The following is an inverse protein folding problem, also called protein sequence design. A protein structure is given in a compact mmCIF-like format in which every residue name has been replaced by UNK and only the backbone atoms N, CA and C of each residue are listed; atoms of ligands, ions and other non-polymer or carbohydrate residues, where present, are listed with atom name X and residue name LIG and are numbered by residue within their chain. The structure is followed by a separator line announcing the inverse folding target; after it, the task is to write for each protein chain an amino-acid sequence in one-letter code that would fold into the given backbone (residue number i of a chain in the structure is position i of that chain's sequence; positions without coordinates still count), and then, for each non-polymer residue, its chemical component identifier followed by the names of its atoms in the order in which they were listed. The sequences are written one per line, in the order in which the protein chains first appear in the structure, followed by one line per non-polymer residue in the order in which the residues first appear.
data_IF_051665836249
#
_entry.id   IF_051665836249
#
_cell.length_a   1.000
_cell.length_b   1.000
_cell.length_c   1.000
_cell.angle_alpha   90.00
_cell.angle_beta   90.00
_cell.angle_gamma   90.00
#
_symmetry.space_group_name_H-M   'P 1'
#
loop_
_entity.id
_entity.type
_entity.pdbx_description
1 polymer ?
#
# COMPACT_ATOMS: atom_id res chain seq x y z
N UNK A 1 -0.86 -3.05 11.38
CA UNK A 1 -1.23 -4.24 10.07
C UNK A 1 -2.20 -5.57 11.17
N UNK A 2 -3.28 -6.24 10.94
CA UNK A 2 -3.63 -7.24 11.56
C UNK A 2 -2.94 -8.33 10.78
N UNK A 3 -2.46 -9.69 11.45
CA UNK A 3 -1.87 -11.02 11.05
C UNK A 3 -2.38 -11.90 10.21
N UNK A 4 -4.15 -12.17 10.79
CA UNK A 4 -4.46 -12.65 10.48
C UNK A 4 -5.33 -12.12 8.80
N UNK A 5 -5.21 -11.06 8.94
CA UNK A 5 -5.86 -10.72 7.06
C UNK A 5 -4.51 -10.64 6.27
N UNK A 6 -3.47 -10.02 6.88
CA UNK A 6 -2.29 -10.65 5.61
C UNK A 6 -1.88 -12.43 5.28
N UNK A 7 -2.18 -13.17 6.23
CA UNK A 7 -2.40 -14.62 5.45
C UNK A 7 -3.37 -14.86 5.17
N UNK A 8 -4.52 -14.28 5.11
CA UNK A 8 -5.28 -14.53 4.21
C UNK A 8 -5.51 -13.59 2.90
N UNK A 9 -4.37 -12.82 2.63
CA UNK A 9 -4.57 -11.96 1.63
C UNK A 9 -2.70 -12.73 0.76
N UNK A 10 -2.03 -13.61 1.39
CA UNK A 10 -1.81 -14.41 0.87
C UNK A 10 -1.64 -15.29 0.63
N UNK A 11 -2.80 -16.06 0.81
CA UNK A 11 -3.63 -17.46 0.15
C UNK A 11 -4.01 -16.88 -1.09
N UNK A 12 -4.61 -15.75 -0.81
CA UNK A 12 -5.68 -15.30 -2.00
C UNK A 12 -4.73 -15.07 -3.41
N UNK A 13 -3.46 -14.66 -2.79
CA UNK A 13 -2.59 -14.39 -3.97
C UNK A 13 -1.89 -15.41 -4.39
N UNK A 14 -1.38 -16.70 -3.69
CA UNK A 14 -1.12 -17.99 -3.93
C UNK A 14 -1.76 -18.85 -4.96
N UNK A 15 -3.20 -18.51 -4.46
CA UNK A 15 -4.27 -19.08 -5.61
C UNK A 15 -5.01 -18.59 -7.05
N UNK A 16 -5.12 -17.23 -6.67
CA UNK A 16 -4.97 -16.51 -8.37
C UNK A 16 -4.07 -16.02 -8.92
N UNK A 17 -2.92 -15.94 -8.62
CA UNK A 17 -1.69 -15.33 -9.10
C UNK A 17 -1.90 -14.22 -9.89
N UNK A 18 -1.85 -12.96 -9.59
CA UNK A 18 -2.56 -12.22 -10.51
C UNK A 18 -1.00 -11.25 -10.80
N UNK A 19 -1.23 -10.95 -11.95
CA UNK A 19 0.36 -10.28 -12.73
C UNK A 19 0.64 -8.89 -11.65
N UNK A 20 -0.32 -8.27 -11.90
CA UNK A 20 -0.32 -7.16 -10.79
C UNK A 20 -0.95 -6.84 -9.76
N UNK A 21 -0.23 -6.69 -8.59
CA UNK A 21 -0.79 -6.26 -7.49
C UNK A 21 -0.59 -4.81 -6.80
N UNK A 22 -1.72 -3.81 -6.51
CA UNK A 22 -1.96 -2.46 -6.63
C UNK A 22 -2.34 -2.07 -4.84
N UNK A 23 -1.70 -1.59 -4.15
CA UNK A 23 -1.97 -0.87 -2.90
C UNK A 23 -2.64 0.50 -3.00
N UNK A 24 -3.82 0.38 -2.92
CA UNK A 24 -4.97 1.90 -2.41
C UNK A 24 -4.31 2.28 -1.13
N UNK A 25 -3.65 3.24 -1.30
CA UNK A 25 -3.58 4.34 0.09
C UNK A 25 -4.13 5.47 0.12
N UNK A 26 -4.89 6.50 0.89
CA UNK A 26 -5.46 7.62 1.36
C UNK A 26 -3.92 8.55 1.53
N UNK A 27 -3.74 9.40 0.96
CA UNK A 27 -3.01 10.35 0.48
C UNK A 27 -2.87 11.39 2.18
N UNK A 28 -4.09 11.64 2.63
CA UNK A 28 -4.18 12.55 4.00
C UNK A 28 -3.86 11.75 5.33
N UNK A 29 -3.44 10.35 4.94
CA UNK A 29 -2.20 9.61 6.09
C UNK A 29 -0.85 10.27 6.16
N UNK A 30 -0.55 11.12 5.20
CA UNK A 30 0.70 11.89 5.14
C UNK A 30 1.99 10.87 5.18
N UNK A 31 3.30 11.04 5.90
CA UNK A 31 4.58 10.19 5.79
C UNK A 31 4.27 8.72 6.62
N UNK A 32 2.93 8.32 7.05
CA UNK A 32 2.41 7.29 7.58
C UNK A 32 2.36 6.43 6.31
N UNK A 33 1.57 7.15 5.36
CA UNK A 33 1.78 6.36 4.23
C UNK A 33 2.58 5.17 3.33
N UNK A 34 3.96 6.06 3.37
CA UNK A 34 5.03 5.29 3.32
C UNK A 34 5.24 3.57 3.94
N UNK A 35 4.95 4.20 5.62
CA UNK A 35 5.14 2.86 5.98
C UNK A 35 4.28 1.97 5.91
N UNK A 36 3.38 1.89 5.53
CA UNK A 36 2.25 0.71 5.20
C UNK A 36 2.18 0.44 3.74
N UNK A 37 2.82 1.05 2.81
CA UNK A 37 3.33 0.71 1.38
C UNK A 37 4.47 0.04 1.96
N UNK A 38 5.37 -0.20 2.81
CA UNK A 38 6.44 -1.06 2.97
C UNK A 38 5.88 -2.20 3.71
N UNK A 39 5.04 -2.01 4.65
CA UNK A 39 4.65 -2.93 5.12
C UNK A 39 3.88 -3.86 4.39
N UNK A 40 2.92 -3.73 3.66
CA UNK A 40 2.30 -4.42 2.76
C UNK A 40 3.43 -5.05 1.27
N UNK A 41 4.06 -4.37 1.37
CA UNK A 41 5.32 -5.08 0.00
C UNK A 41 5.61 -6.08 0.69
N UNK A 42 6.51 -6.07 2.06
CA UNK A 42 6.72 -7.06 2.41
C UNK A 42 6.33 -8.20 3.24
N UNK A 43 5.02 -8.20 3.08
CA UNK A 43 4.21 -9.32 3.37
C UNK A 43 3.53 -10.10 1.87
N UNK A 44 2.91 -9.18 1.11
CA UNK A 44 2.33 -9.69 -0.18
C UNK A 44 2.75 -9.04 -0.94
N UNK A 45 4.56 -8.56 -1.35
CA UNK A 45 4.98 -8.28 -2.85
C UNK A 45 3.69 -7.35 -3.41
N UNK A 46 4.33 -6.11 -3.85
CA UNK A 46 3.04 -5.52 -4.60
C UNK A 46 3.91 -5.03 -5.54
N UNK A 47 3.20 -4.54 -6.64
CA UNK A 47 3.82 -3.88 -7.69
C UNK A 47 4.08 -2.53 -8.24
N UNK A 48 2.69 -2.02 -6.78
CA UNK A 48 2.95 -0.71 -6.59
C UNK A 48 1.53 -0.01 -6.15
N UNK A 49 1.73 1.46 -5.59
CA UNK A 49 0.89 1.81 -4.91
C UNK A 49 0.03 3.07 -5.62
N UNK A 50 -1.03 3.09 -5.48
CA UNK A 50 -2.04 4.42 -6.04
C UNK A 50 -2.45 5.17 -4.77
N UNK A 51 -2.10 6.37 -4.92
CA UNK A 51 -2.43 7.29 -3.33
C UNK A 51 -3.84 8.04 -4.16
N UNK A 52 -4.67 8.26 -3.22
CA UNK A 52 -6.02 8.34 -3.53
C UNK A 52 -6.28 9.94 -2.22
N UNK A 53 -7.45 10.56 -3.10
CA UNK A 53 -7.51 11.61 -1.92
C UNK A 53 -6.19 12.80 -1.92
N UNK A 54 -5.80 12.94 -3.11
CA UNK A 54 -4.59 13.48 -2.96
C UNK A 54 -4.79 15.31 -3.05
N UNK A 55 -6.37 15.29 -3.21
CA UNK A 55 -6.59 17.19 -3.25
C UNK A 55 -6.67 17.50 -2.04
N UNK A 56 -6.79 16.69 -0.54
CA UNK A 56 -6.87 16.73 0.87
C UNK A 56 -5.21 16.91 1.38
N UNK A 57 -4.33 16.65 0.62
CA UNK A 57 -3.17 16.19 1.24
C UNK A 57 -2.30 17.81 0.92
N UNK A 58 -1.94 18.78 1.68
CA UNK A 58 -1.68 19.99 1.92
C UNK A 58 -0.19 20.55 1.82
N UNK A 59 0.27 19.19 1.89
CA UNK A 59 1.90 19.30 1.31
C UNK A 59 2.78 17.81 0.28
N UNK A 60 1.64 17.41 -0.45
CA UNK A 60 1.72 16.74 -1.59
C UNK A 60 3.34 15.33 -0.71
N UNK A 61 3.11 15.61 0.72
CA UNK A 61 3.91 14.80 1.64
C UNK A 61 4.30 13.22 1.18
N UNK A 62 2.93 12.56 1.36
CA UNK A 62 2.45 11.19 0.94
C UNK A 62 2.77 10.24 -0.27
N UNK A 63 2.95 11.09 -1.54
CA UNK A 63 3.65 10.93 -2.68
C UNK A 63 5.16 11.31 -2.52
N UNK A 64 5.82 12.06 -1.98
CA UNK A 64 7.18 11.98 -1.53
C UNK A 64 7.80 10.70 -0.97
N UNK A 65 7.28 10.63 0.18
CA UNK A 65 7.42 9.83 1.01
C UNK A 65 7.40 8.24 0.69
N UNK A 66 6.28 7.81 -0.58
CA UNK A 66 5.96 6.16 -1.03
C UNK A 66 7.26 5.96 -1.81
N UNK A 67 7.86 7.27 -2.45
CA UNK A 67 8.99 6.95 -3.42
C UNK A 67 10.37 6.76 -3.14
N UNK A 68 10.52 6.90 -2.11
CA UNK A 68 11.86 6.96 -0.96
C UNK A 68 11.73 5.62 -0.39
#
# INVERSE_FOLDING_TARGET
IDEDMMAELRDIKAAVKPTDTLLVVDAMTGQEAANLVKAFNDEVDISGAVLTKMDGDSRGGAALSVRE
#
